data_IF_088445065123
#
_entry.id   IF_088445065123
#
_cell.length_a   1.000
_cell.length_b   1.000
_cell.length_c   1.000
_cell.angle_alpha   90.00
_cell.angle_beta   90.00
_cell.angle_gamma   90.00
#
_symmetry.space_group_name_H-M   'P 1'
#
loop_
_entity.id
_entity.type
_entity.pdbx_description
1 polymer ?
#
# COMPACT_ATOMS: atom_id res chain seq x y z
N UNK A 1 9.06 -19.55 -16.58
CA UNK A 1 8.80 -18.17 -16.71
C UNK A 1 7.47 -17.87 -16.74
N UNK A 2 6.28 -18.63 -16.50
CA UNK A 2 5.30 -18.24 -15.72
C UNK A 2 5.49 -17.83 -14.26
N UNK A 3 5.51 -18.52 -13.47
CA UNK A 3 6.27 -17.89 -11.96
C UNK A 3 6.56 -16.87 -11.97
N UNK A 4 7.55 -16.19 -12.66
CA UNK A 4 8.45 -14.76 -12.54
C UNK A 4 7.65 -14.17 -12.99
N UNK A 5 6.52 -13.84 -14.17
CA UNK A 5 5.45 -13.15 -14.13
C UNK A 5 4.39 -13.11 -13.30
N UNK A 6 3.92 -13.38 -12.52
CA UNK A 6 3.27 -13.34 -11.26
C UNK A 6 3.93 -12.77 -10.37
N UNK A 7 4.78 -13.06 -9.60
CA UNK A 7 5.82 -11.76 -9.01
C UNK A 7 5.84 -10.95 -9.04
N UNK A 8 6.19 -10.40 -10.88
CA UNK A 8 6.57 -9.15 -11.68
C UNK A 8 5.16 -8.44 -11.19
N UNK A 9 4.44 -8.71 -11.75
CA UNK A 9 2.54 -8.33 -11.25
C UNK A 9 2.41 -8.05 -9.98
N UNK A 10 2.57 -8.89 -8.87
CA UNK A 10 2.64 -7.84 -7.55
C UNK A 10 3.28 -7.04 -7.39
N UNK A 11 4.86 -7.18 -7.36
CA UNK A 11 5.74 -6.06 -7.24
C UNK A 11 5.29 -4.82 -8.16
N UNK A 12 4.80 -4.54 -9.35
CA UNK A 12 4.43 -3.80 -9.89
C UNK A 12 3.09 -3.03 -8.96
N UNK A 13 2.19 -3.81 -8.59
CA UNK A 13 1.29 -3.38 -8.04
C UNK A 13 1.34 -2.74 -6.75
N UNK A 14 2.35 -3.08 -5.89
CA UNK A 14 2.99 -2.41 -5.01
C UNK A 14 3.54 -1.53 -4.55
N UNK A 15 4.37 -1.37 -5.88
CA UNK A 15 5.19 -0.15 -6.22
C UNK A 15 3.93 0.89 -6.53
N UNK A 16 3.04 1.10 -7.38
CA UNK A 16 1.94 1.39 -8.13
C UNK A 16 1.30 2.17 -6.47
N UNK A 17 0.76 1.32 -5.68
CA UNK A 17 0.06 1.30 -4.46
C UNK A 17 0.81 2.41 -3.55
N UNK A 18 1.88 1.95 -3.14
CA UNK A 18 2.74 2.71 -2.11
C UNK A 18 3.24 4.04 -3.00
N UNK A 19 3.13 4.43 -4.61
CA UNK A 19 3.30 5.96 -4.99
C UNK A 19 2.02 6.54 -4.99
N UNK A 20 0.88 6.03 -5.19
CA UNK A 20 -0.42 6.51 -5.05
C UNK A 20 -0.86 7.31 -3.52
N UNK A 21 -0.06 6.21 -2.28
CA UNK A 21 -0.32 6.76 -1.19
C UNK A 21 0.19 8.08 -0.92
N UNK A 22 1.78 7.98 -1.26
CA UNK A 22 2.35 8.86 -1.20
C UNK A 22 2.10 10.21 -2.52
N UNK A 23 1.63 9.66 -3.23
CA UNK A 23 1.39 11.19 -3.98
C UNK A 23 0.22 11.77 -3.55
N UNK A 24 -0.80 10.76 -3.04
CA UNK A 24 -2.20 11.38 -2.05
C UNK A 24 -2.14 12.21 -0.78
N UNK A 25 -1.13 11.21 0.04
CA UNK A 25 -0.94 12.33 1.31
C UNK A 25 -0.14 13.96 1.18
N UNK A 26 1.25 13.63 -0.20
CA UNK A 26 1.64 14.71 -0.32
C UNK A 26 0.58 16.12 -0.93
N UNK A 27 0.18 15.69 -1.32
CA UNK A 27 -1.39 16.44 -2.01
C UNK A 27 -1.94 17.05 -0.86
N UNK A 28 -2.22 16.20 -0.10
CA UNK A 28 -3.03 16.62 1.14
C UNK A 28 -2.61 17.14 2.39
N UNK A 29 -1.38 17.28 2.74
CA UNK A 29 -0.89 17.61 3.83
C UNK A 29 0.78 18.43 3.27
N UNK A 30 1.17 18.43 1.80
CA UNK A 30 2.49 18.62 1.89
C UNK A 30 3.83 18.20 2.63
N UNK A 31 4.92 18.89 2.36
CA UNK A 31 6.09 17.93 2.77
C UNK A 31 6.11 17.97 4.75
N UNK A 32 5.89 18.61 5.32
CA UNK A 32 5.86 18.93 6.64
C UNK A 32 5.34 18.34 7.26
N UNK A 33 3.72 17.73 7.08
CA UNK A 33 3.30 16.76 7.58
C UNK A 33 3.12 15.21 7.01
N UNK A 34 4.14 15.18 6.02
CA UNK A 34 4.26 13.78 5.25
C UNK A 34 4.25 12.08 6.10
N UNK A 35 3.19 11.72 6.57
CA UNK A 35 3.24 10.17 7.14
C UNK A 35 4.66 9.15 6.59
N UNK A 36 5.39 9.85 6.70
CA UNK A 36 6.49 8.58 6.77
C UNK A 36 6.31 7.11 6.92
N UNK A 37 5.95 7.61 8.31
CA UNK A 37 6.09 5.88 9.03
C UNK A 37 4.64 5.07 8.51
N UNK A 38 3.70 5.65 7.69
CA UNK A 38 2.98 4.78 6.97
C UNK A 38 3.66 4.34 5.57
N UNK A 39 4.24 5.59 5.07
CA UNK A 39 4.81 5.04 4.04
C UNK A 39 5.98 3.95 4.03
N UNK A 40 6.45 4.18 5.45
CA UNK A 40 7.64 2.85 5.71
C UNK A 40 6.64 1.44 5.83
N UNK A 41 5.83 1.90 6.24
CA UNK A 41 4.86 0.52 6.74
C UNK A 41 4.58 -0.15 4.95
N UNK A 42 3.90 0.90 4.33
CA UNK A 42 3.94 0.00 2.87
C UNK A 42 5.34 -0.72 2.33
N UNK A 43 6.05 0.07 2.22
CA UNK A 43 7.39 -0.76 1.36
C UNK A 43 7.71 -2.14 2.28
N UNK A 44 8.07 -1.82 3.71
CA UNK A 44 7.67 -2.76 4.18
C UNK A 44 7.36 -4.33 4.24
N UNK A 45 5.45 -3.51 4.22
CA UNK A 45 4.60 -4.88 3.85
C UNK A 45 4.45 -5.46 2.55
N UNK A 46 5.07 -4.19 1.31
CA UNK A 46 5.09 -5.14 0.13
C UNK A 46 6.16 -5.97 0.12
N UNK A 47 7.56 -5.74 0.92
CA UNK A 47 8.41 -6.72 0.69
C UNK A 47 8.32 -7.97 1.42
N UNK A 48 7.56 -7.59 2.59
CA UNK A 48 7.22 -9.54 3.02
C UNK A 48 6.13 -10.33 2.09
N UNK A 49 5.27 -9.35 1.31
CA UNK A 49 4.34 -9.86 0.42
C UNK A 49 4.90 -10.77 -0.33
N UNK A 50 6.07 -10.05 -1.45
CA UNK A 50 6.81 -10.51 -2.01
C UNK A 50 7.48 -11.66 -1.97
N UNK A 51 8.00 -11.90 -0.29
CA UNK A 51 8.93 -12.67 -0.21
C UNK A 51 7.70 -14.12 0.24
N UNK A 52 6.40 -13.64 0.93
CA UNK A 52 5.66 -14.97 0.82
C UNK A 52 5.15 -15.63 -0.44
N UNK A 53 5.08 -15.08 -1.59
CA UNK A 53 4.40 -14.96 -3.32
C UNK A 53 5.60 -15.80 -3.73
N UNK A 54 7.07 -15.53 -3.12
CA UNK A 54 8.29 -16.03 -3.51
C UNK A 54 7.81 -17.76 -3.21
N UNK A 55 7.33 -17.94 -1.38
CA UNK A 55 7.75 -19.08 -1.29
C UNK A 55 6.39 -19.70 -1.37
N UNK A 56 5.21 -19.18 -1.82
CA UNK A 56 4.49 -20.40 -1.22
C UNK A 56 3.98 -20.26 -3.00
N UNK A 57 4.23 -20.89 -3.98
CA UNK A 57 2.99 -20.75 -5.07
C UNK A 57 1.85 -20.82 -5.28
N UNK A 58 1.39 -21.25 -4.51
CA UNK A 58 -0.26 -21.47 -4.83
C UNK A 58 -0.78 -20.18 -4.71
N UNK A 59 -0.64 -19.31 -4.06
CA UNK A 59 -1.08 -18.00 -3.91
C UNK A 59 -1.38 -17.62 -4.92
N UNK A 60 -2.70 -16.87 -5.39
CA UNK A 60 -2.93 -16.49 -6.03
C UNK A 60 -2.47 -14.76 -6.14
N UNK A 61 -2.09 -14.26 -7.54
CA UNK A 61 -1.77 -12.73 -7.75
C UNK A 61 -2.70 -12.11 -7.16
N UNK A 62 -3.88 -11.95 -7.74
CA UNK A 62 -5.04 -11.37 -7.42
C UNK A 62 -5.34 -11.25 -6.29
N UNK A 63 -5.31 -12.09 -5.30
CA UNK A 63 -5.28 -11.75 -3.89
C UNK A 63 -4.14 -11.32 -3.28
N UNK A 64 -3.47 -11.40 -3.44
CA UNK A 64 -1.52 -10.82 -3.08
C UNK A 64 -2.19 -9.30 -3.31
N UNK A 65 -2.44 -9.04 -4.62
CA UNK A 65 -2.51 -7.47 -4.95
C UNK A 65 -3.76 -6.80 -4.02
N UNK A 66 -5.07 -7.58 -3.98
CA UNK A 66 -6.27 -7.10 -3.02
C UNK A 66 -5.69 -6.72 -1.31
N UNK A 67 -5.00 -8.17 -0.82
CA UNK A 67 -4.86 -7.66 0.45
C UNK A 67 -3.73 -6.99 0.58
N UNK A 68 -2.97 -6.62 -0.78
CA UNK A 68 -2.18 -4.97 -0.25
C UNK A 68 -3.06 -3.70 -0.80
N UNK A 69 -3.98 -4.00 -1.50
CA UNK A 69 -4.36 -2.85 -1.52
C UNK A 69 -5.46 -2.41 -0.53
N UNK A 70 -5.97 -3.00 0.33
CA UNK A 70 -6.47 -3.30 1.64
C UNK A 70 -5.51 -2.61 2.62
N UNK A 71 -4.49 -2.96 2.71
CA UNK A 71 -3.23 -2.93 3.74
C UNK A 71 -3.11 -1.36 3.63
N UNK A 72 -3.16 -0.55 1.88
CA UNK A 72 -3.03 0.33 1.39
C UNK A 72 -4.08 1.49 2.07
N UNK A 73 -5.00 1.37 2.40
CA UNK A 73 -6.51 1.82 2.66
C UNK A 73 -6.16 1.77 4.10
N UNK A 74 -6.15 0.70 4.66
CA UNK A 74 -5.68 0.15 6.58
C UNK A 74 -4.81 1.13 6.75
N UNK A 75 -3.95 2.08 5.82
CA UNK A 75 -2.68 2.65 5.94
C UNK A 75 -3.54 4.14 6.16
N UNK A 76 -3.82 4.11 5.23
CA UNK A 76 -4.00 5.68 5.03
C UNK A 76 -5.18 6.11 6.04
N UNK A 77 -6.64 5.24 6.23
CA UNK A 77 -7.28 5.17 7.43
C UNK A 77 -6.55 6.47 8.92
N UNK A 78 -5.29 5.45 8.70
CA UNK A 78 -4.55 6.24 10.27
C UNK A 78 -4.15 7.84 10.12
N UNK A 79 -3.64 8.38 8.70
CA UNK A 79 -3.39 8.97 8.35
C UNK A 79 -4.15 10.41 9.18
N UNK A 80 -3.63 11.93 9.33
CA UNK A 80 -4.02 13.14 9.64
C UNK A 80 -4.88 13.70 8.49
N UNK A 81 -4.77 13.62 7.10
CA UNK A 81 -5.84 14.11 6.38
C UNK A 81 -6.88 13.22 6.35
N UNK A 82 -6.69 11.66 6.73
CA UNK A 82 -7.65 10.92 6.50
C UNK A 82 -8.70 11.10 8.24
N UNK A 83 -8.24 11.11 8.80
CA UNK A 83 -8.54 11.38 10.58
C UNK A 83 -9.39 12.86 10.20
N UNK A 84 -8.93 14.11 9.64
CA UNK A 84 -9.59 15.45 9.91
C UNK A 84 -10.95 15.40 8.67
N UNK A 85 -10.41 14.62 7.57
CA UNK A 85 -12.01 14.06 6.49
C UNK A 85 -12.94 13.62 7.27
N UNK A 86 -12.72 12.21 7.83
CA UNK A 86 -13.85 11.86 8.56
C UNK A 86 -14.38 12.87 9.97
N UNK A 87 -13.65 13.51 10.75
CA UNK A 87 -13.97 14.46 11.60
C UNK A 87 -15.10 15.16 10.65
N UNK A 88 -14.94 16.04 9.13
CA UNK A 88 -15.25 16.95 8.97
C UNK A 88 -16.95 16.64 8.48
N UNK A 89 -17.16 14.86 8.03
CA UNK A 89 -18.50 14.58 7.15
C UNK A 89 -19.40 14.30 9.01
N UNK A 90 -18.71 13.97 10.18
CA UNK A 90 -19.65 13.27 11.24
C UNK A 90 -19.82 14.57 12.13
N UNK A 91 -19.58 15.34 12.15
CA UNK A 91 -19.42 16.60 12.96
C UNK A 91 -19.78 18.25 12.08
#
# INVERSE_FOLDING_TARGET
MKKTLGTIVVAAAVVLFTATFGFAEYAATGAANFPYFQLGCLILGGLILMTLKRKYEKMYVTEMVGVFALYTILMALFTNPVIEAVRNIVA
#
